data_IF_133546399468
#
_entry.id   IF_133546399468
#
_cell.length_a   1.000
_cell.length_b   1.000
_cell.length_c   1.000
_cell.angle_alpha   90.00
_cell.angle_beta   90.00
_cell.angle_gamma   90.00
#
_symmetry.space_group_name_H-M   'P 1'
#
loop_
_entity.id
_entity.type
_entity.pdbx_description
1 polymer ?
#
# COMPACT_ATOMS: atom_id res chain seq x y z
N UNK A 1 15.38 -43.02 -17.51
CA UNK A 1 15.69 -42.18 -17.29
C UNK A 1 14.75 -40.98 -17.03
N UNK A 2 14.11 -41.03 -15.62
CA UNK A 2 13.50 -39.67 -15.28
C UNK A 2 13.91 -38.47 -15.40
N UNK A 3 13.63 -37.41 -15.68
CA UNK A 3 13.84 -36.16 -15.40
C UNK A 3 14.01 -36.03 -13.85
N UNK A 4 14.94 -35.15 -13.20
CA UNK A 4 14.70 -34.53 -11.94
C UNK A 4 13.81 -33.65 -11.99
N UNK A 5 12.69 -32.99 -11.01
CA UNK A 5 12.47 -31.53 -11.30
C UNK A 5 13.64 -30.95 -10.07
N UNK A 6 14.19 -29.56 -11.24
CA UNK A 6 14.98 -29.18 -10.46
C UNK A 6 13.85 -27.55 -9.72
N UNK A 7 12.93 -28.02 -9.53
CA UNK A 7 12.38 -26.66 -8.76
C UNK A 7 12.19 -26.09 -7.40
N UNK A 8 13.38 -26.89 -6.99
CA UNK A 8 13.25 -26.49 -5.36
C UNK A 8 14.32 -25.64 -4.54
N UNK A 9 15.30 -25.76 -5.15
CA UNK A 9 16.53 -25.29 -4.66
C UNK A 9 16.60 -23.42 -4.92
N UNK A 10 15.47 -22.73 -5.93
CA UNK A 10 15.37 -21.31 -6.41
C UNK A 10 14.67 -20.72 -5.36
N UNK A 11 13.30 -21.52 -5.07
CA UNK A 11 12.45 -20.77 -4.34
C UNK A 11 12.68 -20.21 -2.91
N UNK A 12 13.03 -21.35 -2.19
CA UNK A 12 13.51 -21.08 -0.62
C UNK A 12 14.75 -20.20 -0.53
N UNK A 13 15.52 -19.99 -1.81
CA UNK A 13 16.45 -19.19 -1.56
C UNK A 13 16.13 -17.59 -2.04
N UNK A 14 15.32 -17.53 -2.46
CA UNK A 14 14.02 -16.14 -2.85
C UNK A 14 13.58 -15.53 -1.62
N UNK A 15 12.55 -16.40 -1.03
CA UNK A 15 11.93 -16.57 0.38
C UNK A 15 12.48 -15.91 1.19
N UNK A 16 13.94 -16.87 1.67
CA UNK A 16 14.68 -16.16 2.66
C UNK A 16 14.85 -14.73 2.40
N UNK A 17 15.67 -14.54 1.35
CA UNK A 17 16.44 -12.98 0.79
C UNK A 17 14.73 -11.94 1.24
N UNK A 18 13.42 -12.04 0.71
CA UNK A 18 12.08 -11.29 0.68
C UNK A 18 12.30 -11.24 2.28
N UNK A 19 12.07 -12.18 2.97
CA UNK A 19 11.87 -12.16 4.30
C UNK A 19 13.10 -11.41 4.99
N UNK A 20 14.19 -12.04 5.00
CA UNK A 20 15.11 -11.08 5.63
C UNK A 20 15.70 -9.66 5.31
N UNK A 21 15.19 -9.04 3.78
CA UNK A 21 14.96 -7.80 3.41
C UNK A 21 13.89 -7.03 4.37
N UNK A 22 12.54 -7.61 4.28
CA UNK A 22 11.44 -7.00 5.08
C UNK A 22 11.92 -6.98 6.35
N UNK A 23 11.99 -8.05 6.87
CA UNK A 23 12.38 -7.74 8.58
C UNK A 23 14.05 -6.82 8.70
N UNK A 24 14.67 -6.39 7.75
CA UNK A 24 15.70 -5.13 8.12
C UNK A 24 14.44 -3.50 8.18
N UNK A 25 13.38 -3.81 7.22
CA UNK A 25 13.05 -2.48 6.93
C UNK A 25 12.16 -1.86 7.69
N UNK A 26 10.87 -3.48 8.02
CA UNK A 26 9.77 -2.95 9.06
C UNK A 26 10.16 -2.67 10.14
N UNK A 27 9.71 -1.37 10.46
CA UNK A 27 9.51 -1.00 12.04
C UNK A 27 8.25 -0.96 12.81
N UNK A 28 7.15 -2.37 12.08
CA UNK A 28 6.50 -2.14 13.32
C UNK A 28 6.24 -3.70 13.82
N UNK A 29 6.70 -3.30 14.98
CA UNK A 29 6.55 -4.75 16.45
C UNK A 29 6.00 -5.54 15.97
N UNK A 30 4.81 -5.16 16.04
CA UNK A 30 3.74 -6.52 16.12
C UNK A 30 3.88 -7.55 14.84
N UNK A 31 4.19 -7.31 13.61
CA UNK A 31 4.49 -7.41 12.51
C UNK A 31 5.74 -8.05 12.53
N UNK A 32 6.59 -7.57 12.68
CA UNK A 32 8.08 -8.15 13.16
C UNK A 32 7.98 -9.51 14.31
N UNK A 33 7.55 -9.36 15.57
CA UNK A 33 7.20 -10.15 16.09
C UNK A 33 6.22 -11.81 15.27
N UNK A 34 5.55 -11.55 14.61
CA UNK A 34 5.32 -12.49 13.87
C UNK A 34 6.23 -13.15 13.05
N UNK A 35 6.59 -12.75 12.24
CA UNK A 35 7.67 -13.18 11.34
C UNK A 35 8.61 -13.75 12.07
N UNK A 36 9.52 -12.90 12.85
CA UNK A 36 10.46 -13.93 13.79
C UNK A 36 9.91 -15.46 14.33
N UNK A 37 8.46 -15.20 14.87
CA UNK A 37 7.78 -16.91 15.80
C UNK A 37 7.40 -17.21 14.40
N UNK A 38 6.86 -17.04 13.16
CA UNK A 38 7.03 -17.87 11.85
C UNK A 38 8.46 -18.47 11.64
N UNK A 39 9.30 -17.81 11.66
CA UNK A 39 11.34 -18.47 11.35
C UNK A 39 11.12 -19.23 12.26
N UNK A 40 10.80 -18.84 13.20
CA UNK A 40 11.82 -20.32 14.82
C UNK A 40 10.86 -21.28 14.64
N UNK A 41 9.52 -21.31 14.45
CA UNK A 41 8.93 -22.51 13.93
C UNK A 41 8.53 -23.33 13.13
N UNK A 42 9.78 -22.49 12.02
CA UNK A 42 10.05 -23.26 10.77
C UNK A 42 8.46 -23.57 9.59
N UNK A 43 7.94 -22.45 10.16
CA UNK A 43 6.50 -22.38 9.16
C UNK A 43 6.57 -21.93 7.98
N UNK A 44 7.10 -22.69 6.88
CA UNK A 44 7.24 -22.25 5.49
C UNK A 44 6.01 -21.63 4.72
N UNK A 45 5.14 -22.27 5.11
CA UNK A 45 4.12 -22.30 4.12
C UNK A 45 3.00 -20.93 4.66
N UNK A 46 3.57 -20.99 5.50
CA UNK A 46 2.78 -19.11 6.43
C UNK A 46 3.68 -18.24 5.88
N UNK A 47 4.85 -18.24 5.85
CA UNK A 47 6.18 -17.40 5.28
C UNK A 47 5.54 -17.10 3.90
N UNK A 48 5.15 -18.48 2.65
CA UNK A 48 5.30 -18.06 1.27
C UNK A 48 4.08 -17.57 1.22
N UNK A 49 3.03 -17.47 2.54
CA UNK A 49 1.82 -16.07 2.10
C UNK A 49 2.35 -14.99 2.25
N UNK A 50 2.77 -14.85 3.01
CA UNK A 50 3.46 -13.48 3.64
C UNK A 50 4.60 -12.91 2.23
N UNK A 51 5.55 -13.27 2.28
CA UNK A 51 6.31 -13.16 1.05
C UNK A 51 6.86 -13.77 -0.40
N UNK A 52 5.49 -14.68 -0.52
CA UNK A 52 5.90 -15.48 -2.21
C UNK A 52 5.34 -14.47 -3.32
N UNK A 53 4.75 -13.34 -3.17
CA UNK A 53 4.32 -12.74 -4.23
C UNK A 53 4.48 -11.20 -3.58
N UNK A 54 4.58 -10.48 -4.52
CA UNK A 54 4.39 -9.05 -4.60
C UNK A 54 3.08 -8.66 -4.55
N UNK A 55 2.35 -7.51 -3.95
CA UNK A 55 1.63 -6.89 -4.26
C UNK A 55 1.15 -6.57 -5.28
N UNK A 56 0.26 -6.62 -6.49
CA UNK A 56 -0.28 -6.36 -7.97
C UNK A 56 -1.46 -4.88 -7.63
N UNK A 57 -1.11 -3.84 -8.56
CA UNK A 57 -2.33 -3.08 -9.03
C UNK A 57 -3.14 -3.72 -9.56
N UNK A 58 -4.76 -3.85 -9.41
CA UNK A 58 -5.93 -4.48 -9.44
C UNK A 58 -6.64 -3.25 -9.85
N UNK A 59 -7.93 -3.63 -10.93
CA UNK A 59 -8.78 -2.27 -11.02
C UNK A 59 -9.00 -1.31 -10.41
N UNK A 60 -9.20 -2.02 -8.97
CA UNK A 60 -9.90 -0.74 -7.73
C UNK A 60 -8.47 -0.41 -6.50
N UNK A 61 -7.25 -0.72 -7.07
CA UNK A 61 -6.19 -0.42 -6.38
C UNK A 61 -5.65 -1.62 -6.13
N UNK A 62 -4.56 -1.03 -4.90
CA UNK A 62 -4.10 -2.40 -4.16
C UNK A 62 -4.88 -2.84 -3.61
N UNK A 63 -4.58 -3.83 -3.11
CA UNK A 63 -5.65 -5.19 -2.13
C UNK A 63 -4.65 -6.14 -1.47
N UNK A 64 -4.71 -6.26 0.04
CA UNK A 64 -4.52 -7.48 0.64
C UNK A 64 -5.73 -7.46 1.79
N UNK A 65 -5.42 -8.35 2.50
CA UNK A 65 -5.30 -8.62 4.08
C UNK A 65 -4.12 -7.96 4.74
N UNK A 66 -4.49 -7.23 6.06
CA UNK A 66 -3.53 -7.00 6.78
C UNK A 66 -2.78 -7.84 7.21
N UNK A 67 -1.11 -7.24 7.51
CA UNK A 67 -0.33 -8.76 7.90
C UNK A 67 1.21 -8.24 7.45
N UNK A 68 1.66 -9.10 8.08
CA UNK A 68 3.42 -9.36 7.98
C UNK A 68 3.36 -9.07 6.13
N UNK A 69 4.75 -9.29 6.16
CA UNK A 69 5.21 -9.44 4.24
C UNK A 69 4.75 -8.84 3.35
N UNK A 70 5.10 -8.59 1.94
CA UNK A 70 5.46 -8.27 0.76
C UNK A 70 4.07 -8.62 0.05
N UNK A 71 3.31 -9.58 0.08
CA UNK A 71 2.14 -10.04 -0.14
C UNK A 71 1.08 -9.48 0.60
N UNK A 72 0.83 -8.80 1.72
CA UNK A 72 -0.22 -8.45 2.63
C UNK A 72 -0.47 -6.88 3.24
N UNK A 73 -0.88 -6.28 3.67
CA UNK A 73 -1.13 -4.53 3.69
C UNK A 73 -0.35 -4.49 5.56
N UNK A 74 0.56 -3.14 5.15
CA UNK A 74 1.05 -3.11 6.32
C UNK A 74 1.71 -1.60 5.91
N UNK A 75 2.53 -0.94 7.23
CA UNK A 75 3.11 0.06 6.99
C UNK A 75 4.20 0.61 5.69
N UNK A 76 5.28 -0.25 5.66
CA UNK A 76 6.15 -0.88 4.95
C UNK A 76 5.86 -0.80 3.68
N UNK A 77 4.65 -1.59 3.09
CA UNK A 77 3.85 -2.04 1.75
C UNK A 77 3.20 0.08 1.31
N UNK A 78 2.67 0.06 2.34
CA UNK A 78 1.97 1.46 2.30
C UNK A 78 3.18 2.89 1.60
N UNK A 79 4.40 2.92 2.52
CA UNK A 79 5.59 3.97 2.45
C UNK A 79 6.04 3.77 0.68
N UNK A 80 6.22 2.30 1.00
CA UNK A 80 6.99 1.71 -0.25
C UNK A 80 5.76 2.25 -1.50
N UNK A 81 4.82 1.65 -1.56
CA UNK A 81 3.75 1.81 -2.80
C UNK A 81 3.76 3.59 -2.97
N UNK A 82 3.59 4.30 -1.83
CA UNK A 82 3.07 5.79 -1.87
C UNK A 82 4.48 6.41 -2.81
N UNK A 83 5.84 5.95 -1.86
CA UNK A 83 6.77 6.77 -2.42
C UNK A 83 6.83 6.08 -4.46
N UNK A 84 6.59 5.14 -5.03
CA UNK A 84 6.52 4.89 -6.07
C UNK A 84 5.48 6.04 -6.79
N UNK A 85 3.86 5.71 -6.05
CA UNK A 85 3.33 7.11 -6.42
C UNK A 85 3.72 8.17 -7.06
N UNK A 86 4.36 8.72 -5.80
CA UNK A 86 4.79 10.23 -6.21
C UNK A 86 5.58 10.56 -7.17
N UNK A 87 6.62 9.31 -7.50
CA UNK A 87 7.35 9.71 -8.27
C UNK A 87 6.83 9.70 -9.99
N UNK A 88 5.66 8.80 -9.29
CA UNK A 88 4.63 8.67 -10.90
C UNK A 88 3.93 9.87 -11.10
N UNK A 89 3.29 10.62 -10.17
CA UNK A 89 2.65 11.76 -10.02
C UNK A 89 3.28 12.73 -10.81
N UNK A 90 4.88 13.01 -10.16
CA UNK A 90 5.44 13.84 -10.45
C UNK A 90 5.94 14.03 -11.99
N UNK A 91 6.48 12.95 -12.67
CA UNK A 91 6.47 12.76 -13.83
C UNK A 91 5.32 13.23 -14.84
N UNK A 92 3.90 13.13 -14.44
CA UNK A 92 2.50 13.26 -15.26
C UNK A 92 2.21 14.26 -15.07
N UNK A 93 2.34 15.44 -14.11
CA UNK A 93 2.07 16.88 -13.39
C UNK A 93 2.23 17.53 -13.14
N UNK A 94 2.99 18.42 -13.89
CA UNK A 94 4.24 19.57 -13.51
C UNK A 94 3.46 20.58 -12.45
N UNK A 95 2.40 20.31 -11.96
CA UNK A 95 1.69 21.51 -11.05
C UNK A 95 1.54 20.48 -9.65
N UNK A 96 1.67 19.27 -9.77
CA UNK A 96 1.11 18.50 -8.57
C UNK A 96 1.55 19.45 -7.38
N UNK A 97 3.23 19.57 -7.20
CA UNK A 97 3.37 20.86 -6.01
C UNK A 97 2.70 21.83 -5.52
N UNK A 98 1.86 22.14 -6.48
CA UNK A 98 0.74 23.93 -6.13
C UNK A 98 -0.19 23.07 -5.77
N UNK A 99 -0.62 22.01 -6.74
CA UNK A 99 -2.20 21.51 -6.35
C UNK A 99 -2.67 20.38 -4.81
N UNK A 100 -1.20 19.36 -4.85
CA UNK A 100 -1.33 18.58 -3.88
C UNK A 100 -2.06 17.51 -3.87
N UNK A 101 -2.26 16.77 -3.14
CA UNK A 101 -3.17 15.55 -3.25
C UNK A 101 -4.58 15.33 -2.20
N UNK A 102 -5.15 14.89 -2.60
CA UNK A 102 -6.72 14.69 -1.12
C UNK A 102 -6.64 12.91 -0.84
N UNK A 103 -6.56 13.16 -0.04
CA UNK A 103 -6.52 11.28 1.34
C UNK A 103 -7.55 11.17 1.95
N UNK A 104 -8.30 10.56 1.91
CA UNK A 104 -9.22 9.88 2.84
C UNK A 104 -9.72 8.40 3.06
N UNK A 105 -10.34 8.36 4.16
CA UNK A 105 -9.91 6.36 4.79
C UNK A 105 -11.54 6.04 5.32
N UNK A 106 -11.16 4.48 5.47
CA UNK A 106 -12.62 4.20 6.15
C UNK A 106 -12.56 3.52 7.34
N UNK A 107 -12.93 3.11 7.86
CA UNK A 107 -13.18 2.44 9.48
C UNK A 107 -12.48 1.47 9.80
N UNK A 108 -11.80 0.90 8.61
CA UNK A 108 -11.13 -0.14 8.97
C UNK A 108 -9.69 -0.57 9.98
N UNK A 109 -9.79 -2.03 10.82
CA UNK A 109 -8.62 -2.00 11.41
C UNK A 109 -8.25 -3.14 11.66
N UNK A 110 -6.85 -3.95 11.45
CA UNK A 110 -6.73 -5.45 11.79
C UNK A 110 -5.79 -4.87 13.40
N UNK A 111 -6.16 -5.13 14.64
CA UNK A 111 -5.51 -4.88 15.88
C UNK A 111 -4.38 -5.69 15.91
N UNK A 112 -4.75 -7.25 15.51
CA UNK A 112 -3.37 -8.12 15.91
C UNK A 112 -2.20 -7.67 14.93
N UNK A 113 -1.98 -6.82 13.61
CA UNK A 113 -1.07 -6.38 13.00
C UNK A 113 -0.78 -4.75 13.44
N UNK A 114 -1.43 -4.47 13.98
CA UNK A 114 -1.51 -2.41 14.24
C UNK A 114 -1.77 -1.80 13.03
N UNK A 115 -2.40 -2.37 12.05
CA UNK A 115 -2.79 -1.75 10.95
C UNK A 115 -4.11 -1.28 11.25
N UNK A 116 -4.51 -0.24 10.33
CA UNK A 116 -5.62 0.74 10.16
C UNK A 116 -5.77 1.33 8.97
N UNK A 117 -7.04 1.83 8.36
CA UNK A 117 -6.97 2.44 7.47
C UNK A 117 -6.83 4.14 7.51
N UNK A 118 -6.67 4.73 8.68
CA UNK A 118 -6.43 6.39 9.38
C UNK A 118 -4.99 6.03 9.43
N UNK A 119 -4.37 4.87 10.06
CA UNK A 119 -2.72 4.60 10.28
C UNK A 119 -2.19 4.45 8.44
N UNK A 120 -2.73 4.22 7.51
CA UNK A 120 -2.25 4.00 6.66
C UNK A 120 -2.19 5.17 5.60
N UNK A 121 -3.38 6.00 5.48
CA UNK A 121 -3.54 7.08 5.19
C UNK A 121 -3.07 8.16 5.51
N UNK A 122 -2.00 8.21 6.87
CA UNK A 122 -1.62 9.19 7.56
C UNK A 122 -0.15 8.74 7.07
N UNK A 123 0.13 7.60 6.94
CA UNK A 123 1.93 7.11 6.46
C UNK A 123 1.75 7.66 5.04
N UNK A 124 0.82 7.39 4.37
CA UNK A 124 0.67 7.97 2.99
C UNK A 124 0.64 9.53 2.85
N UNK A 125 -0.02 10.08 3.42
CA UNK A 125 -0.08 11.68 3.53
C UNK A 125 1.61 12.02 4.13
N UNK A 126 2.38 11.16 5.55
CA UNK A 126 3.55 11.89 5.74
C UNK A 126 4.54 11.61 4.25
N UNK A 127 4.30 10.45 3.95
CA UNK A 127 5.21 10.10 2.54
C UNK A 127 4.94 11.10 1.35
N UNK A 128 3.93 11.38 1.00
CA UNK A 128 3.33 13.14 0.08
C UNK A 128 4.19 14.70 0.79
N UNK A 129 4.21 14.54 1.72
CA UNK A 129 4.54 15.51 2.38
C UNK A 129 5.97 15.84 2.61
N UNK A 130 6.57 14.67 2.39
CA UNK A 130 8.58 14.52 2.47
C UNK A 130 8.85 14.64 0.92
N UNK A 131 7.89 14.55 0.21
CA UNK A 131 8.03 14.89 -1.19
C UNK A 131 8.28 16.11 -1.24
N UNK A 132 7.33 17.39 -0.34
CA UNK A 132 6.83 18.46 -0.69
C UNK A 132 5.59 18.53 -1.54
N UNK A 133 4.92 17.55 -1.61
CA UNK A 133 3.67 17.62 -2.19
C UNK A 133 2.57 17.96 -1.12
N UNK A 134 1.49 19.11 -1.32
CA UNK A 134 0.69 19.40 -0.15
C UNK A 134 -0.35 18.25 0.07
N UNK A 135 -0.60 18.08 1.05
CA UNK A 135 -2.23 17.14 1.58
C UNK A 135 -3.43 17.27 2.05
N UNK A 136 -4.16 17.41 1.52
CA UNK A 136 -5.63 17.37 2.43
C UNK A 136 -6.13 16.09 3.00
N UNK A 137 -5.79 15.99 4.01
CA UNK A 137 -6.10 14.54 5.21
C UNK A 137 -7.58 15.07 5.48
N UNK A 138 -8.53 14.18 5.18
CA UNK A 138 -9.87 14.23 6.36
C UNK A 138 -9.90 13.96 7.27
N UNK A 139 -10.65 14.70 8.08
CA UNK A 139 -10.31 14.44 9.92
C UNK A 139 -10.45 13.26 10.54
N UNK A 140 -11.82 12.33 9.57
CA UNK A 140 -12.33 11.52 9.81
C UNK A 140 -12.42 10.59 8.80
N UNK A 141 -13.11 9.39 9.49
CA UNK A 141 -13.51 8.38 8.59
C UNK A 141 -14.88 9.11 7.29
N UNK A 142 -14.67 8.84 5.96
CA UNK A 142 -15.14 9.70 5.52
C UNK A 142 -15.73 8.53 4.03
N UNK A 143 -16.68 8.56 3.80
CA UNK A 143 -17.09 7.55 2.45
C UNK A 143 -16.93 7.99 1.20
N UNK A 144 -16.69 7.57 0.37
CA UNK A 144 -15.92 7.53 -1.16
C UNK A 144 -16.55 8.59 -1.75
N UNK A 145 -17.61 8.79 -1.47
CA UNK A 145 -18.55 10.11 -3.08
C UNK A 145 -18.04 11.55 -1.97
N UNK A 146 -17.83 11.85 -0.74
CA UNK A 146 -17.21 13.14 -0.54
C UNK A 146 -15.95 13.26 -0.53
N UNK A 147 -15.26 12.42 -1.21
CA UNK A 147 -13.89 13.08 -1.81
C UNK A 147 -13.86 13.44 -3.19
N UNK A 148 -14.93 12.69 -4.00
CA UNK A 148 -15.33 13.04 -5.05
C UNK A 148 -15.48 14.63 -4.99
N UNK A 149 -16.61 14.95 -4.10
CA UNK A 149 -16.92 16.62 -3.51
C UNK A 149 -16.05 17.74 -2.93
N UNK A 150 -14.85 17.01 -2.54
CA UNK A 150 -14.10 17.89 -1.93
C UNK A 150 -12.89 18.13 -3.33
N UNK A 151 -12.86 17.26 -4.45
CA UNK A 151 -12.23 17.19 -5.25
C UNK A 151 -12.71 18.33 -6.65
N UNK A 152 -13.81 18.28 -6.21
CA UNK A 152 -14.43 19.02 -6.98
C UNK A 152 -14.64 20.51 -6.86
N UNK A 153 -14.60 20.84 -5.09
CA UNK A 153 -14.87 21.87 -4.16
C UNK A 153 -13.09 22.76 -4.61
N UNK A 154 -12.04 21.84 -4.68
CA UNK A 154 -11.01 22.09 -4.43
C UNK A 154 -10.49 22.73 -6.46
N UNK A 155 -11.47 22.95 -7.16
CA UNK A 155 -11.03 22.93 -8.33
C UNK A 155 -10.33 22.18 -9.29
N UNK A 156 -9.94 21.12 -9.26
CA UNK A 156 -9.53 20.05 -9.29
C UNK A 156 -10.31 19.47 -11.07
N UNK A 157 -11.41 20.18 -10.91
CA UNK A 157 -12.02 19.32 -12.16
C UNK A 157 -12.10 20.55 -13.19
N UNK A 158 -11.24 21.65 -13.36
CA UNK A 158 -11.56 23.06 -14.48
C UNK A 158 -10.76 22.89 -14.95
N UNK A 159 -9.54 21.92 -14.77
CA UNK A 159 -7.84 22.03 -15.42
C UNK A 159 -7.55 20.74 -16.33
N UNK A 160 -8.58 19.50 -16.03
CA UNK A 160 -7.84 18.11 -16.26
C UNK A 160 -8.98 17.91 -17.40
N UNK A 161 -8.90 17.11 -18.05
CA UNK A 161 -9.50 16.96 -19.62
C UNK A 161 -10.42 15.42 -19.05
N UNK A 162 -11.89 15.12 -19.06
CA UNK A 162 -12.70 14.68 -18.36
C UNK A 162 -11.93 12.77 -18.31
N UNK A 163 -11.32 12.69 -19.69
CA UNK A 163 -10.48 11.05 -19.24
C UNK A 163 -9.52 10.95 -18.20
N UNK A 164 -9.24 12.14 -17.70
CA UNK A 164 -7.68 12.25 -16.70
C UNK A 164 -8.33 12.41 -15.46
N UNK A 165 -9.41 12.80 -15.45
CA UNK A 165 -10.16 12.97 -14.22
C UNK A 165 -10.58 11.62 -13.58
N UNK A 166 -11.01 10.87 -14.70
CA UNK A 166 -11.76 9.67 -14.75
C UNK A 166 -10.93 8.48 -14.25
N UNK A 167 -9.60 8.37 -15.06
CA UNK A 167 -8.75 7.62 -14.66
C UNK A 167 -7.68 7.78 -13.43
N UNK A 168 -7.79 8.94 -12.75
CA UNK A 168 -7.02 9.17 -11.27
C UNK A 168 -8.06 9.42 -10.43
N UNK A 169 -8.95 10.03 -10.48
CA UNK A 169 -10.17 9.71 -9.05
C UNK A 169 -10.54 8.21 -8.82
N UNK A 170 -10.63 7.52 -9.80
CA UNK A 170 -10.95 6.07 -9.28
C UNK A 170 -9.57 5.42 -8.93
N UNK A 171 -8.05 5.81 -8.91
CA UNK A 171 -7.11 5.48 -8.39
C UNK A 171 -6.74 5.74 -7.04
N UNK A 172 -7.40 7.21 -6.69
CA UNK A 172 -7.22 7.94 -5.34
C UNK A 172 -8.74 7.59 -4.32
N UNK A 173 -9.30 6.62 -5.09
CA UNK A 173 -10.37 6.09 -3.54
C UNK A 173 -10.04 4.81 -3.39
N UNK A 174 -8.74 4.46 -2.46
CA UNK A 174 -8.62 3.41 -1.94
C UNK A 174 -9.89 2.55 -0.82
N UNK A 175 -10.65 1.81 -1.87
CA UNK A 175 -11.56 0.60 -1.60
C UNK A 175 -10.53 -0.35 -1.40
N UNK A 176 -9.47 0.17 0.03
CA UNK A 176 -8.96 -0.49 0.13
C UNK A 176 -9.32 -1.57 1.72
N UNK A 177 -9.28 -2.80 1.43
CA UNK A 177 -10.03 -3.80 2.64
C UNK A 177 -11.28 -4.25 2.56
N UNK A 178 -11.76 -4.32 1.27
CA UNK A 178 -12.89 -5.56 1.34
C UNK A 178 -12.03 -6.99 1.09
N UNK A 179 -12.70 -7.62 1.97
CA UNK A 179 -12.74 -8.96 2.11
C UNK A 179 -11.10 -9.71 2.04
N UNK A 180 -11.06 -9.29 3.49
CA UNK A 180 -11.24 -10.32 4.75
C UNK A 180 -10.83 -10.60 6.30
#
# INVERSE_FOLDING_TARGET
MAAAEDGGLGENTRLDQETAQWLRWDKNFLTLEVVKRLIAEGNKEELEKCFGARLEFGTAGLRAAMGPGISRMNDLTIIQTTQGFCRYLEKQFSDLKQKGIVISFDARAHPSSGGSSRRFARLAATTFISQGIPVYLFSDITPTPFVVEALKALEWSRRWNEKALRKLLTFLIWKCILEF
#
